data_IF_742068274443
#
_entry.id   IF_742068274443
#
_cell.length_a   1.000
_cell.length_b   1.000
_cell.length_c   1.000
_cell.angle_alpha   90.00
_cell.angle_beta   90.00
_cell.angle_gamma   90.00
#
_symmetry.space_group_name_H-M   'P 1'
#
loop_
_entity.id
_entity.type
_entity.pdbx_description
1 polymer ?
#
# COMPACT_ATOMS: atom_id res chain seq x y z
N UNK A 1 10.59 10.93 -3.34
CA UNK A 1 9.24 11.45 -3.28
C UNK A 1 8.37 11.00 -2.47
N UNK A 2 7.57 10.68 -1.39
CA UNK A 2 6.97 10.13 -0.45
C UNK A 2 6.02 9.37 -1.15
N UNK A 3 5.70 8.02 -0.88
CA UNK A 3 5.04 6.93 -1.09
C UNK A 3 3.95 7.04 -1.40
N UNK A 4 2.85 7.88 -1.88
CA UNK A 4 1.64 8.07 -2.04
C UNK A 4 0.76 7.43 -0.96
N UNK A 5 0.53 7.89 0.28
CA UNK A 5 -0.53 7.26 1.41
C UNK A 5 -1.38 5.88 0.71
N UNK A 6 -0.89 4.58 0.51
CA UNK A 6 -2.01 3.76 0.44
C UNK A 6 -2.80 3.26 1.54
N UNK A 7 -3.62 4.23 1.42
CA UNK A 7 -4.73 3.98 2.85
C UNK A 7 -5.94 2.62 1.90
N UNK A 8 -5.63 1.21 2.49
CA UNK A 8 -6.42 0.20 1.84
C UNK A 8 -7.87 0.66 2.48
N UNK A 9 -8.55 0.03 1.55
CA UNK A 9 -9.87 -0.22 2.14
C UNK A 9 -9.97 -1.34 2.51
N UNK A 10 -10.90 -1.36 3.70
CA UNK A 10 -11.02 -2.90 4.59
C UNK A 10 -11.90 -4.04 3.75
N UNK A 11 -11.45 -5.32 3.73
CA UNK A 11 -11.50 -6.17 3.17
C UNK A 11 -12.84 -6.99 3.70
N UNK A 12 -13.20 -6.29 4.38
CA UNK A 12 -14.95 -6.50 5.31
C UNK A 12 -16.04 -6.28 5.10
N UNK A 13 -15.86 -4.85 4.70
CA UNK A 13 -16.85 -3.68 5.00
C UNK A 13 -16.89 -2.70 3.85
N UNK A 14 -15.79 -2.88 2.94
CA UNK A 14 -15.65 -1.91 1.77
C UNK A 14 -15.18 -0.24 2.22
N UNK A 15 -15.00 -0.18 3.97
CA UNK A 15 -14.51 0.86 4.51
C UNK A 15 -13.52 1.41 4.04
N UNK A 16 -13.49 3.25 3.80
CA UNK A 16 -12.08 3.60 3.75
C UNK A 16 -11.48 4.54 4.73
N UNK A 17 -12.39 4.07 5.64
CA UNK A 17 -12.15 4.93 7.17
C UNK A 17 -11.13 3.56 7.95
N UNK A 18 -9.89 3.91 7.97
CA UNK A 18 -8.87 3.32 8.53
C UNK A 18 -8.04 3.98 8.86
N UNK A 19 -7.31 3.66 9.97
CA UNK A 19 -6.27 3.75 10.99
C UNK A 19 -4.94 2.83 10.95
N UNK A 20 -3.52 3.60 10.73
CA UNK A 20 -2.32 2.63 10.47
C UNK A 20 -2.22 1.98 12.04
N UNK A 21 -3.24 0.47 12.58
CA UNK A 21 -2.58 0.20 14.00
C UNK A 21 -1.37 -0.36 13.80
N UNK A 22 -0.55 -0.89 13.03
CA UNK A 22 0.89 -1.26 13.15
C UNK A 22 1.59 -1.49 11.78
N UNK A 23 2.91 -0.89 12.15
CA UNK A 23 3.79 -1.06 10.74
C UNK A 23 4.24 -1.99 10.46
N UNK A 24 3.96 -3.39 11.82
CA UNK A 24 4.23 -4.27 11.22
C UNK A 24 3.14 -5.49 11.55
N UNK A 25 3.30 -6.82 11.08
CA UNK A 25 2.18 -7.69 11.07
C UNK A 25 2.28 -9.25 11.23
N UNK A 26 2.12 -10.00 10.66
CA UNK A 26 2.25 -11.82 10.79
C UNK A 26 3.39 -11.47 9.48
N UNK A 27 3.60 -11.02 8.97
CA UNK A 27 4.50 -10.72 7.85
C UNK A 27 5.89 -9.70 7.70
N UNK A 28 7.02 -9.62 7.58
CA UNK A 28 7.86 -8.41 7.26
C UNK A 28 7.16 -7.42 6.44
N UNK A 29 6.24 -7.58 5.31
CA UNK A 29 5.99 -7.03 4.19
C UNK A 29 4.45 -6.82 4.32
N UNK A 30 3.99 -6.65 5.44
CA UNK A 30 2.58 -6.32 5.92
C UNK A 30 2.75 -5.26 6.46
N UNK A 31 1.78 -4.45 6.71
CA UNK A 31 0.75 -3.00 7.58
C UNK A 31 -0.24 -4.03 8.19
N UNK A 32 -0.47 -3.38 9.04
CA UNK A 32 -1.76 -3.99 9.71
C UNK A 32 -2.90 -2.68 10.29
N UNK A 33 -3.74 -2.41 9.87
CA UNK A 33 -4.61 -1.55 9.70
C UNK A 33 -6.33 -1.73 10.78
N UNK A 34 -6.64 -0.56 11.45
CA UNK A 34 -8.12 -1.09 11.94
C UNK A 34 -9.09 -0.29 11.10
N UNK A 35 -10.03 -0.62 11.22
CA UNK A 35 -11.52 0.07 10.18
C UNK A 35 -12.37 0.43 11.68
N UNK A 36 -12.21 1.67 11.19
CA UNK A 36 -13.38 2.32 12.37
C UNK A 36 -14.63 2.61 12.27
N UNK A 37 -15.39 1.79 11.03
CA UNK A 37 -16.55 0.96 10.35
C UNK A 37 -16.78 0.38 11.08
N UNK A 38 -16.16 -0.78 11.07
CA UNK A 38 -16.86 -2.38 11.37
C UNK A 38 -15.89 -3.18 12.64
N UNK A 39 -15.17 -1.97 13.15
CA UNK A 39 -13.92 -2.19 14.34
C UNK A 39 -12.98 -3.52 14.35
N UNK A 40 -12.73 -3.81 12.58
CA UNK A 40 -12.27 -4.95 12.62
C UNK A 40 -10.28 -4.66 12.28
N UNK A 41 -9.08 -5.77 12.48
CA UNK A 41 -7.89 -5.26 12.20
C UNK A 41 -8.23 -5.77 11.39
N UNK A 42 -7.11 -5.84 9.78
CA UNK A 42 -6.72 -6.75 8.73
C UNK A 42 -5.19 -6.24 8.22
N UNK A 43 -4.76 -7.22 7.93
CA UNK A 43 -3.50 -6.70 6.98
C UNK A 43 -3.08 -6.63 5.62
N UNK A 44 -2.82 -5.55 5.18
CA UNK A 44 -2.25 -5.10 3.82
C UNK A 44 -0.95 -5.02 3.46
N UNK A 45 -0.36 -5.60 2.18
CA UNK A 45 0.85 -5.90 1.90
C UNK A 45 1.55 -4.76 0.71
N UNK A 46 2.80 -4.13 1.88
CA UNK A 46 3.78 -3.44 1.03
C UNK A 46 4.79 -3.91 0.27
N UNK A 47 3.58 -3.24 -1.08
CA UNK A 47 4.03 -3.39 -2.35
C UNK A 47 5.13 -2.31 -2.64
N UNK A 48 6.34 -3.07 -2.50
CA UNK A 48 7.07 -1.88 -3.65
C UNK A 48 7.09 -2.24 -4.57
N UNK A 49 6.82 -0.57 -5.35
CA UNK A 49 6.15 -0.80 -6.65
C UNK A 49 7.60 -0.77 -7.48
N UNK A 50 6.98 -1.98 -8.10
CA UNK A 50 7.87 -1.95 -9.48
C UNK A 50 7.30 -0.68 -10.50
N UNK A 51 7.87 0.40 -9.90
CA UNK A 51 8.04 1.91 -11.15
C UNK A 51 9.36 2.19 -11.37
N UNK A 52 10.09 1.53 -11.84
CA UNK A 52 11.47 2.10 -12.33
C UNK A 52 12.07 0.94 -13.09
N UNK A 53 11.38 1.25 -14.76
CA UNK A 53 11.78 0.43 -15.77
C UNK A 53 12.36 1.67 -16.17
N UNK A 54 13.61 2.12 -16.59
CA UNK A 54 14.12 3.15 -17.03
C UNK A 54 13.76 3.48 -18.52
N UNK A 55 12.99 4.61 -18.63
CA UNK A 55 12.50 4.84 -19.60
C UNK A 55 14.24 4.87 -20.44
N UNK A 56 13.90 3.78 -21.40
CA UNK A 56 15.30 3.25 -22.34
C UNK A 56 14.99 5.20 -23.45
N UNK A 57 15.94 5.62 -23.27
CA UNK A 57 16.33 6.84 -24.16
C UNK A 57 16.49 6.34 -25.50
N UNK A 58 15.60 6.50 -26.57
CA UNK A 58 15.56 5.95 -28.00
C UNK A 58 16.50 7.28 -28.92
N UNK A 59 17.64 6.94 -28.79
CA UNK A 59 18.49 8.17 -29.24
C UNK A 59 17.52 8.36 -30.72
N UNK A 60 17.61 9.24 -31.21
CA UNK A 60 17.29 9.45 -32.50
C UNK A 60 18.48 10.60 -33.17
N UNK A 61 19.44 9.79 -33.48
CA UNK A 61 20.52 10.42 -34.55
C UNK A 61 20.82 8.87 -35.28
N UNK A 62 20.45 9.08 -36.66
CA UNK A 62 21.74 8.25 -37.33
C UNK A 62 22.81 9.15 -37.99
#
# INVERSE_FOLDING_TARGET
MPAEKENPACPFCDGKNVELYSSFGTAQLVRQFYCLNCKTVFESIRWKGSSDRPHEPTDPNG
#
